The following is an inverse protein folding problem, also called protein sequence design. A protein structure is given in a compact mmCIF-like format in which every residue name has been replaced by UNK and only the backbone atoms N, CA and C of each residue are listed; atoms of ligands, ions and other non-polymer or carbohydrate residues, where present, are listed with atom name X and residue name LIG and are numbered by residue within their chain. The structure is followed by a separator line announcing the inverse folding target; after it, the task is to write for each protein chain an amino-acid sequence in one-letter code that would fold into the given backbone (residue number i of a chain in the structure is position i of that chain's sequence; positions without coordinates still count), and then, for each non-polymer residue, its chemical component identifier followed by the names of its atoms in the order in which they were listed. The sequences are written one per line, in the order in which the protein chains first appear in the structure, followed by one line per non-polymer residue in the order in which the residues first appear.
data_IF_958378339905
#
_entry.id   IF_958378339905
#
_cell.length_a   1.000
_cell.length_b   1.000
_cell.length_c   1.000
_cell.angle_alpha   90.00
_cell.angle_beta   90.00
_cell.angle_gamma   90.00
#
_symmetry.space_group_name_H-M   'P 1'
#
loop_
_entity.id
_entity.type
_entity.pdbx_description
1 polymer ?
#
# COMPACT_ATOMS: atom_id res chain seq x y z
N UNK A 1 52.08 55.58 -11.44
CA UNK A 1 51.96 54.65 -11.62
C UNK A 1 50.54 53.72 -10.98
N UNK A 2 50.37 54.38 -9.40
CA UNK A 2 49.26 53.67 -8.91
C UNK A 2 47.93 53.44 -9.40
N UNK A 3 47.82 54.71 -9.81
CA UNK A 3 45.79 54.62 -11.04
C UNK A 3 45.90 53.13 -11.56
N UNK A 4 47.05 53.54 -12.18
CA UNK A 4 46.70 51.86 -13.94
C UNK A 4 46.39 50.59 -13.30
N UNK A 5 47.37 50.29 -11.87
CA UNK A 5 47.30 49.31 -11.26
C UNK A 5 45.95 48.91 -10.24
N UNK A 6 45.43 49.85 -9.92
CA UNK A 6 44.02 50.09 -9.54
C UNK A 6 43.01 49.45 -10.17
N UNK A 7 43.24 49.88 -11.37
CA UNK A 7 42.49 50.03 -12.49
C UNK A 7 42.30 48.32 -13.50
N UNK A 8 43.28 47.60 -13.40
CA UNK A 8 43.27 46.33 -13.75
C UNK A 8 42.76 45.54 -12.26
N UNK A 9 42.99 45.62 -11.25
CA UNK A 9 42.34 44.85 -10.37
C UNK A 9 41.20 45.06 -9.92
N UNK A 10 40.12 46.29 -10.00
CA UNK A 10 39.09 46.11 -10.54
C UNK A 10 38.05 45.59 -11.50
N UNK A 11 39.18 45.61 -13.04
CA UNK A 11 38.59 44.87 -14.15
C UNK A 11 38.95 42.98 -13.56
N UNK A 12 40.02 42.79 -12.94
CA UNK A 12 39.70 41.59 -12.51
C UNK A 12 38.75 41.04 -11.62
N UNK A 13 38.33 41.76 -10.80
CA UNK A 13 37.39 41.89 -9.33
C UNK A 13 36.07 41.22 -10.52
N UNK A 14 35.78 42.13 -11.66
CA UNK A 14 34.90 42.64 -12.06
C UNK A 14 34.10 41.12 -12.97
N UNK A 15 35.50 40.71 -13.70
CA UNK A 15 36.06 39.37 -14.34
C UNK A 15 35.30 38.21 -13.83
N UNK A 16 36.00 38.18 -12.74
CA UNK A 16 35.51 36.96 -11.61
C UNK A 16 34.20 36.94 -10.84
N UNK A 17 33.35 38.25 -10.94
CA UNK A 17 32.23 38.49 -10.05
C UNK A 17 31.24 37.70 -11.33
N UNK A 18 31.59 38.14 -12.13
CA UNK A 18 30.79 37.87 -14.10
C UNK A 18 30.88 36.19 -14.19
N UNK A 19 32.01 35.70 -13.69
CA UNK A 19 32.30 34.09 -13.84
C UNK A 19 31.55 33.30 -12.68
N UNK A 20 31.08 33.63 -11.65
CA UNK A 20 30.95 33.33 -10.57
C UNK A 20 29.41 33.50 -10.63
N UNK A 21 29.00 34.64 -11.27
CA UNK A 21 27.40 34.88 -11.34
C UNK A 21 26.81 33.95 -12.51
N UNK A 22 27.67 33.69 -13.55
CA UNK A 22 27.40 32.28 -14.53
C UNK A 22 27.26 30.93 -14.42
N UNK A 23 27.55 30.63 -13.44
CA UNK A 23 26.71 29.28 -12.43
C UNK A 23 25.41 29.17 -12.08
N UNK A 24 24.48 29.87 -13.26
CA UNK A 24 23.02 29.24 -13.20
C UNK A 24 23.15 27.78 -12.76
N UNK A 25 22.83 27.68 -11.42
CA UNK A 25 22.00 26.13 -10.98
C UNK A 25 21.18 25.87 -12.14
N UNK A 26 21.28 25.46 -13.35
CA UNK A 26 19.92 24.42 -13.78
C UNK A 26 19.83 23.76 -12.83
N UNK A 27 18.60 24.19 -12.39
CA UNK A 27 17.26 23.38 -11.55
C UNK A 27 16.93 22.48 -12.63
N UNK A 28 17.86 20.96 -12.24
CA UNK A 28 17.61 20.01 -12.62
C UNK A 28 16.18 19.58 -12.29
N UNK A 29 14.75 20.48 -12.68
CA UNK A 29 13.54 19.34 -12.29
C UNK A 29 13.60 18.08 -12.85
N UNK A 30 13.89 16.90 -12.00
CA UNK A 30 13.56 16.16 -12.35
C UNK A 30 12.25 16.10 -12.34
N UNK A 31 11.56 16.43 -13.65
CA UNK A 31 10.03 15.84 -13.81
C UNK A 31 9.94 14.48 -13.34
N UNK A 32 9.42 14.04 -12.57
CA UNK A 32 9.67 12.62 -12.10
C UNK A 32 8.58 12.00 -12.99
N UNK A 33 9.17 11.37 -13.94
CA UNK A 33 8.23 10.15 -14.96
C UNK A 33 7.70 9.56 -14.14
N UNK A 34 6.56 9.90 -14.04
CA UNK A 34 5.43 8.65 -12.77
C UNK A 34 4.73 7.74 -14.55
N UNK A 35 4.55 6.81 -13.95
CA UNK A 35 4.31 5.42 -15.33
C UNK A 35 2.70 5.88 -15.58
N UNK A 36 1.97 7.11 -15.05
CA UNK A 36 0.67 7.61 -15.46
C UNK A 36 0.08 6.40 -14.96
N UNK A 37 -0.10 5.52 -14.36
CA UNK A 37 -0.49 4.05 -14.07
C UNK A 37 -1.37 4.31 -12.22
N UNK A 38 -2.91 3.94 -12.69
CA UNK A 38 -3.20 3.61 -11.22
C UNK A 38 -2.59 2.07 -10.86
N UNK A 39 -2.59 2.11 -9.75
CA UNK A 39 -2.06 0.13 -9.44
C UNK A 39 -2.69 -0.16 -8.20
N UNK A 40 -3.51 -1.02 -8.07
CA UNK A 40 -4.04 -1.11 -6.98
C UNK A 40 -3.77 -2.54 -6.59
N UNK A 41 -3.44 -3.02 -5.57
CA UNK A 41 -2.73 -4.16 -5.06
C UNK A 41 -3.77 -4.98 -3.59
N UNK A 42 -4.16 -5.68 -3.98
CA UNK A 42 -4.91 -6.72 -3.18
C UNK A 42 -4.35 -7.51 -2.37
N UNK A 43 -3.71 -7.23 -1.18
CA UNK A 43 -2.90 -8.43 -0.67
C UNK A 43 -3.25 -9.63 0.06
N UNK A 44 -2.84 -10.97 0.16
CA UNK A 44 -3.21 -11.93 0.73
C UNK A 44 -2.40 -11.92 2.22
N UNK A 45 -3.41 -11.32 3.24
CA UNK A 45 -2.76 -10.98 4.24
C UNK A 45 -3.41 -12.29 5.53
N UNK A 46 -3.67 -13.58 4.62
CA UNK A 46 -4.67 -14.39 5.17
C UNK A 46 -6.28 -13.74 5.87
N UNK A 47 -6.90 -14.05 7.16
CA UNK A 47 -7.99 -13.49 6.98
C UNK A 47 -7.91 -11.77 7.62
N UNK A 48 -8.12 -10.73 6.37
CA UNK A 48 -8.02 -9.40 7.00
C UNK A 48 -7.67 -8.72 5.76
N UNK A 49 -8.03 -7.22 5.78
CA UNK A 49 -7.74 -6.59 4.78
C UNK A 49 -5.87 -5.99 4.59
N UNK A 50 -5.42 -6.15 3.36
CA UNK A 50 -4.65 -4.53 3.02
C UNK A 50 -4.26 -4.39 2.03
N UNK A 51 -4.56 -3.41 1.59
CA UNK A 51 -4.87 -2.79 0.07
C UNK A 51 -3.86 -1.67 -0.08
N UNK A 52 -2.50 -1.97 -1.10
CA UNK A 52 -1.63 -0.75 -1.47
C UNK A 52 -2.18 -0.21 -3.21
N UNK A 53 -1.83 1.24 -2.85
CA UNK A 53 -2.49 1.68 -3.72
C UNK A 53 -0.98 2.50 -4.39
N UNK A 54 -0.80 2.79 -5.99
CA UNK A 54 -0.08 3.64 -6.69
C UNK A 54 -0.86 4.26 -7.44
N UNK A 55 -0.70 5.94 -7.37
CA UNK A 55 -1.53 6.71 -8.10
C UNK A 55 -1.00 6.84 -8.93
N UNK A 56 -1.39 7.67 -10.43
CA UNK A 56 -0.88 8.04 -11.75
C UNK A 56 -0.20 9.10 -11.63
N UNK A 57 0.25 10.01 -10.40
CA UNK A 57 0.84 11.01 -10.02
C UNK A 57 2.29 10.22 -9.12
N UNK A 58 2.15 9.49 -8.90
CA UNK A 58 3.34 8.54 -8.39
C UNK A 58 2.86 8.63 -6.59
N UNK A 59 1.93 9.43 -5.92
CA UNK A 59 1.75 9.26 -4.29
C UNK A 59 1.25 7.80 -4.45
N UNK A 60 1.52 7.42 -3.51
CA UNK A 60 1.00 5.83 -2.77
C UNK A 60 -0.66 5.64 -1.51
N UNK A 61 -0.79 5.19 -1.42
CA UNK A 61 -1.53 5.12 -0.69
C UNK A 61 -1.65 3.49 0.31
N UNK A 62 -1.47 3.19 1.58
CA UNK A 62 -1.80 1.69 2.18
C UNK A 62 -3.37 2.11 2.73
N UNK A 63 -4.27 1.44 2.78
CA UNK A 63 -5.39 1.07 3.45
C UNK A 63 -5.21 -0.56 4.14
N UNK A 64 -5.28 -0.79 5.39
CA UNK A 64 -5.07 -1.57 6.33
C UNK A 64 -3.64 -2.73 6.23
N UNK A 65 -3.28 -3.01 7.22
CA UNK A 65 -2.20 -4.24 7.28
C UNK A 65 -2.18 -5.45 7.66
N UNK A 66 -3.44 -6.05 7.79
CA UNK A 66 -4.40 -7.34 7.87
C UNK A 66 -3.88 -7.59 9.65
N UNK A 67 -3.44 -9.05 9.61
CA UNK A 67 -3.07 -9.17 11.28
C UNK A 67 -1.65 -9.05 11.54
N UNK A 68 -1.43 -8.48 13.00
CA UNK A 68 -0.28 -8.59 13.20
C UNK A 68 0.87 -9.39 12.71
N UNK A 69 0.39 -11.24 12.33
CA UNK A 69 1.33 -11.75 11.78
C UNK A 69 1.60 -11.44 10.34
N UNK A 70 0.58 -10.78 9.76
CA UNK A 70 0.73 -10.25 8.34
C UNK A 70 1.67 -8.93 8.16
N UNK A 71 2.05 -8.37 9.16
CA UNK A 71 2.92 -6.86 8.96
C UNK A 71 4.41 -7.04 8.23
N UNK A 72 5.14 -8.32 8.74
CA UNK A 72 5.94 -8.42 7.87
C UNK A 72 6.25 -8.89 6.43
N UNK A 73 5.03 -9.74 6.17
CA UNK A 73 4.67 -9.97 4.86
C UNK A 73 4.21 -8.32 3.93
N UNK A 74 3.77 -7.39 4.77
CA UNK A 74 3.20 -6.16 3.51
C UNK A 74 5.03 -5.38 4.34
N UNK A 75 5.69 -5.27 5.14
CA UNK A 75 6.84 -4.49 4.55
C UNK A 75 7.25 -5.08 3.63
N UNK A 76 7.75 -6.51 3.41
CA UNK A 76 8.76 -7.02 2.67
C UNK A 76 7.94 -6.83 1.38
N UNK A 77 6.67 -6.88 1.54
CA UNK A 77 6.09 -6.76 -0.32
C UNK A 77 5.94 -5.53 -0.76
N UNK A 78 5.71 -4.60 0.28
CA UNK A 78 6.25 -3.12 -0.26
C UNK A 78 7.85 -2.72 -0.72
N UNK A 79 8.38 -3.17 -0.36
CA UNK A 79 10.37 -2.97 0.03
C UNK A 79 10.37 -3.17 -1.50
N UNK A 80 9.96 -4.78 -1.88
CA UNK A 80 10.27 -5.04 -3.08
C UNK A 80 9.51 -4.42 -4.35
N UNK A 81 9.03 -3.75 -3.91
CA UNK A 81 8.37 -2.83 -5.15
C UNK A 81 9.00 -1.16 -5.11
N UNK A 82 9.72 -0.98 -4.15
CA UNK A 82 10.87 -0.20 -4.03
C UNK A 82 10.40 1.37 -3.36
N UNK A 83 9.41 0.52 -2.88
CA UNK A 83 8.57 1.80 -1.60
C UNK A 83 9.02 1.92 -0.39
N UNK A 84 9.62 3.29 -0.19
CA UNK A 84 9.91 3.24 1.24
C UNK A 84 8.82 4.44 1.73
N UNK A 85 8.25 5.80 1.14
CA UNK A 85 7.11 6.51 1.66
C UNK A 85 5.59 5.87 1.51
N UNK A 86 4.82 6.09 2.31
CA UNK A 86 3.59 5.71 1.93
C UNK A 86 3.06 7.70 1.97
N UNK A 87 2.38 7.97 0.63
CA UNK A 87 1.79 9.31 1.00
C UNK A 87 0.35 9.64 2.19
N UNK A 88 -0.58 8.31 1.92
CA UNK A 88 -1.80 8.10 2.77
C UNK A 88 -1.71 6.66 3.85
N UNK A 89 -1.74 6.88 5.02
CA UNK A 89 -1.62 5.70 5.44
C UNK A 89 -3.35 5.72 6.07
N UNK A 90 -4.65 4.57 5.41
CA UNK A 90 -5.65 4.63 6.12
C UNK A 90 -5.64 2.88 6.86
N UNK A 91 -6.36 3.46 8.26
CA UNK A 91 -6.96 2.53 9.00
C UNK A 91 -8.33 2.49 9.23
N UNK A 92 -8.98 1.57 8.45
CA UNK A 92 -10.31 1.33 8.21
C UNK A 92 -11.09 1.33 9.84
N UNK A 93 -11.15 0.62 10.55
CA UNK A 93 -11.49 0.62 11.61
C UNK A 93 -10.80 -0.34 12.68
N UNK A 94 -10.80 -0.66 14.04
CA UNK A 94 -9.70 -0.52 14.93
C UNK A 94 -9.71 -2.04 14.91
N UNK A 95 -10.18 -3.12 14.24
CA UNK A 95 -10.27 -4.78 14.56
C UNK A 95 -8.96 -5.18 13.80
N UNK A 96 -8.53 -6.47 14.94
CA UNK A 96 -6.79 -6.86 14.29
C UNK A 96 -6.79 -7.53 13.34
N UNK A 97 -7.48 -7.60 12.48
CA UNK A 97 -7.35 -8.21 11.16
C UNK A 97 -7.32 -7.11 9.97
N UNK A 98 -7.39 -5.64 10.66
CA UNK A 98 -7.14 -4.62 9.74
C UNK A 98 -6.22 -4.06 9.89
N UNK A 99 -5.72 -3.61 11.57
CA UNK A 99 -4.87 -2.39 12.55
C UNK A 99 -3.30 -3.33 12.14
N UNK A 100 -3.51 -4.67 12.75
CA UNK A 100 -2.34 -5.74 13.11
C UNK A 100 -1.35 -5.71 12.75
N UNK A 101 -1.57 -5.70 11.20
CA UNK A 101 0.10 -5.05 10.95
C UNK A 101 0.11 -3.77 10.45
N UNK A 102 -0.11 -2.45 10.87
CA UNK A 102 0.07 -1.62 10.53
C UNK A 102 1.38 -0.97 11.78
N UNK A 103 1.25 -1.41 12.64
CA UNK A 103 2.75 -1.02 13.91
C UNK A 103 3.75 -1.33 13.41
N UNK A 104 4.21 -2.69 12.36
CA UNK A 104 5.23 -2.94 11.76
C UNK A 104 5.36 -1.92 10.85
N UNK A 105 4.43 -1.80 9.60
CA UNK A 105 4.39 -0.88 8.75
C UNK A 105 5.34 0.60 8.82
N UNK A 106 4.32 1.04 9.88
CA UNK A 106 5.16 2.10 10.57
C UNK A 106 6.34 2.27 11.17
N UNK A 107 7.01 1.37 12.01
CA UNK A 107 8.43 1.21 12.29
C UNK A 107 9.02 1.45 11.53
N UNK A 108 8.58 0.44 9.71
CA UNK A 108 9.85 0.99 8.43
C UNK A 108 9.18 1.50 7.42
N UNK A 109 8.65 2.27 7.04
CA UNK A 109 8.03 3.03 6.18
C UNK A 109 8.31 4.65 6.70
N UNK A 110 8.45 5.42 6.02
CA UNK A 110 7.76 7.45 6.30
C UNK A 110 6.59 7.12 5.96
N UNK A 111 5.79 8.04 6.40
CA UNK A 111 4.59 8.18 6.54
C UNK A 111 4.06 9.51 6.14
N UNK A 112 3.50 9.96 5.50
CA UNK A 112 2.87 10.95 5.23
C UNK A 112 1.30 11.46 6.01
N UNK A 113 0.42 11.48 5.77
CA UNK A 113 -0.98 11.89 6.08
C UNK A 113 -1.22 10.25 6.60
N UNK A 114 -1.98 10.28 7.72
CA UNK A 114 -2.86 9.33 8.38
C UNK A 114 -4.66 9.36 9.11
N UNK A 115 -4.79 8.56 8.30
CA UNK A 115 -6.53 8.30 8.48
C UNK A 115 -7.46 7.37 9.21
N UNK A 116 -7.81 7.69 10.22
CA UNK A 116 -8.75 7.00 11.19
C UNK A 116 -9.77 7.51 11.38
N UNK A 117 -10.61 6.76 11.69
CA UNK A 117 -12.16 7.22 11.99
C UNK A 117 -12.37 7.25 13.52
N UNK A 118 -13.33 8.13 14.00
CA UNK A 118 -13.39 8.83 15.40
C UNK A 118 -14.37 7.45 15.86
N UNK A 119 -13.31 6.26 15.69
CA UNK A 119 -13.61 4.92 16.65
C UNK A 119 -12.16 4.55 17.74
N UNK A 120 -12.21 4.20 18.52
CA UNK A 120 -11.37 3.75 19.66
C UNK A 120 -11.57 2.25 20.18
N UNK A 121 -10.61 1.29 20.61
CA UNK A 121 -10.68 0.32 21.06
C UNK A 121 -9.89 0.11 21.98
N UNK A 122 -10.31 -1.22 22.97
CA UNK A 122 -9.37 -1.33 24.43
C UNK A 122 -8.56 -2.30 24.17
N UNK A 123 -8.05 -2.54 23.23
CA UNK A 123 -6.79 -3.72 22.45
C UNK A 123 -5.75 -3.48 23.17
N UNK A 124 -4.73 -4.43 22.38
CA UNK A 124 -3.34 -4.13 23.04
C UNK A 124 -2.82 -3.71 21.35
N UNK A 125 -3.24 -4.22 20.24
CA UNK A 125 -3.08 -3.77 19.44
C UNK A 125 -3.56 -2.29 18.91
N UNK A 126 -3.94 -2.10 19.59
CA UNK A 126 -5.08 -0.39 18.85
C UNK A 126 -4.08 0.70 19.98
N UNK A 127 -3.58 0.37 21.02
CA UNK A 127 -2.43 0.80 21.60
C UNK A 127 -1.57 0.97 21.03
N UNK A 128 -1.04 -0.08 20.59
CA UNK A 128 0.46 -0.58 19.71
C UNK A 128 0.40 0.53 18.55
N UNK A 129 -0.58 0.42 18.00
CA UNK A 129 -0.78 1.75 16.93
C UNK A 129 -0.17 2.76 17.24
N UNK A 130 -1.43 3.32 18.37
CA UNK A 130 -1.39 4.72 18.66
C UNK A 130 -0.35 5.26 19.33
N UNK A 131 0.65 4.32 19.86
CA UNK A 131 1.96 4.01 20.68
C UNK A 131 3.26 4.43 18.83
N UNK A 132 2.69 3.94 18.07
CA UNK A 132 3.81 4.14 17.48
C UNK A 132 3.85 5.23 16.33
N UNK A 133 2.53 5.92 16.08
CA UNK A 133 2.18 6.70 15.25
C UNK A 133 2.72 7.67 16.19
N UNK A 134 2.05 8.05 18.02
CA UNK A 134 2.83 9.13 19.04
C UNK A 134 4.55 9.07 18.40
N UNK A 135 5.39 8.07 18.48
CA UNK A 135 6.52 7.88 18.36
C UNK A 135 7.49 8.80 16.80
N UNK A 136 6.63 8.51 15.74
CA UNK A 136 7.10 8.91 14.77
C UNK A 136 6.26 10.47 14.66
N UNK A 137 5.48 11.09 15.60
CA UNK A 137 4.85 12.37 15.68
C UNK A 137 4.27 12.41 14.74
N UNK A 138 3.26 11.33 13.71
CA UNK A 138 2.09 11.54 13.09
C UNK A 138 0.81 11.77 13.98
N UNK A 139 0.02 12.71 13.15
CA UNK A 139 -1.09 13.63 13.19
C UNK A 139 -2.29 12.72 12.82
N UNK A 140 -3.46 11.95 13.93
CA UNK A 140 -4.70 11.21 13.00
C UNK A 140 -5.12 12.40 12.58
N UNK A 141 -5.96 12.38 11.33
CA UNK A 141 -6.62 12.97 10.51
C UNK A 141 -8.17 12.23 10.59
N UNK A 142 -9.07 12.64 11.12
CA UNK A 142 -10.68 11.82 12.02
C UNK A 142 -10.80 11.80 9.84
N UNK A 143 -11.52 11.00 9.59
CA UNK A 143 -12.22 10.32 8.53
C UNK A 143 -13.56 10.36 8.27
N UNK A 144 -14.24 11.05 7.63
CA UNK A 144 -15.54 11.46 7.60
C UNK A 144 -16.11 11.34 6.13
N UNK A 145 -17.66 10.92 5.73
CA UNK A 145 -17.69 10.66 4.28
C UNK A 145 -17.67 12.60 3.56
N UNK A 146 -17.78 12.62 2.40
CA UNK A 146 -17.64 13.50 1.50
C UNK A 146 -15.77 14.04 1.75
N UNK A 147 -15.12 13.77 2.26
CA UNK A 147 -14.12 14.48 2.57
C UNK A 147 -13.02 13.58 1.22
N UNK A 148 -12.15 14.54 0.55
CA UNK A 148 -11.02 14.09 -0.61
C UNK A 148 -9.40 14.63 -0.08
N UNK A 149 -8.96 12.85 -0.36
CA UNK A 149 -7.75 13.17 -0.01
C UNK A 149 -6.85 13.72 -1.60
N UNK A 150 -7.37 13.19 -2.29
CA UNK A 150 -6.90 13.66 -3.79
C UNK A 150 -7.93 14.31 -4.15
N UNK A 151 -8.06 15.31 -4.29
CA UNK A 151 -8.99 15.91 -5.45
C UNK A 151 -8.53 17.10 -7.01
N UNK A 152 -7.72 16.29 -8.14
CA UNK A 152 -7.67 16.76 -9.13
C UNK A 152 -8.01 16.15 -10.18
N UNK A 153 -8.21 17.22 -11.13
CA UNK A 153 -9.09 16.59 -12.81
C UNK A 153 -9.02 15.05 -12.69
N UNK A 154 -8.04 14.25 -13.12
CA UNK A 154 -8.45 12.88 -13.83
C UNK A 154 -8.51 12.20 -12.69
N UNK A 155 -7.92 12.24 -11.33
CA UNK A 155 -7.65 11.56 -10.15
C UNK A 155 -8.49 11.72 -9.01
N UNK A 156 -9.59 11.13 -8.79
CA UNK A 156 -10.00 11.42 -7.23
C UNK A 156 -9.66 10.51 -6.28
N UNK A 157 -9.48 10.67 -5.16
CA UNK A 157 -9.58 9.83 -3.75
C UNK A 157 -10.60 10.36 -2.55
N UNK A 158 -11.38 9.81 -2.92
CA UNK A 158 -12.51 10.51 -1.51
C UNK A 158 -12.95 9.29 -0.15
N UNK A 159 -13.05 9.66 0.71
CA UNK A 159 -13.74 9.15 1.84
C UNK A 159 -15.49 8.63 1.53
N UNK A 160 -16.27 7.92 1.46
CA UNK A 160 -17.72 7.83 1.32
C UNK A 160 -17.97 7.54 2.92
N UNK A 161 -17.34 7.27 3.55
CA UNK A 161 -17.91 6.63 5.06
C UNK A 161 -17.01 6.87 5.93
N UNK A 162 -17.00 7.05 7.36
CA UNK A 162 -18.39 7.16 7.82
C UNK A 162 -19.33 8.70 7.69
N UNK A 163 -20.32 8.48 8.16
CA UNK A 163 -21.22 9.16 8.26
C UNK A 163 -21.69 10.19 9.52
N UNK A 164 -21.72 9.44 10.47
CA UNK A 164 -22.23 9.44 11.26
C UNK A 164 -21.02 8.93 12.48
N UNK A 165 -20.91 9.88 13.87
CA UNK A 165 -19.83 9.60 14.88
C UNK A 165 -21.10 8.13 16.03
N UNK A 166 -22.01 7.84 15.39
CA UNK A 166 -22.72 7.06 16.83
C UNK A 166 -23.36 5.84 16.14
N UNK A 167 -22.25 4.74 15.15
CA UNK A 167 -22.70 3.96 14.92
C UNK A 167 -22.93 2.84 16.32
N UNK A 168 -23.40 1.46 16.09
CA UNK A 168 -23.58 0.63 17.47
C UNK A 168 -22.45 0.01 17.25
N UNK A 169 -22.21 -0.85 15.97
CA UNK A 169 -21.14 -1.88 15.65
C UNK A 169 -20.03 -1.07 15.55
N UNK A 170 -19.15 -1.37 15.58
CA UNK A 170 -17.08 -1.15 15.08
C UNK A 170 -16.62 -1.21 14.01
N UNK A 171 -17.43 -1.95 13.04
CA UNK A 171 -17.32 -2.30 11.83
C UNK A 171 -17.96 -0.63 10.49
N UNK A 172 -19.18 -0.69 11.65
CA UNK A 172 -19.79 0.44 10.87
C UNK A 172 -18.89 2.02 10.42
N UNK A 173 -18.00 1.81 11.52
CA UNK A 173 -16.98 2.81 11.46
C UNK A 173 -15.92 3.10 10.47
N UNK A 174 -15.86 1.69 9.33
CA UNK A 174 -14.94 1.78 8.79
C UNK A 174 -14.99 3.08 7.75
N UNK A 175 -13.78 3.12 7.61
CA UNK A 175 -13.46 4.53 6.16
C UNK A 175 -13.41 3.47 4.81
N UNK A 176 -14.62 3.94 4.16
CA UNK A 176 -15.16 3.53 2.97
C UNK A 176 -14.46 4.50 2.14
N UNK A 177 -13.83 3.82 1.01
CA UNK A 177 -13.23 5.03 0.12
C UNK A 177 -13.22 4.95 -1.26
N UNK A 178 -13.15 5.96 -2.24
CA UNK A 178 -13.68 5.96 -3.62
C UNK A 178 -12.03 6.13 -4.29
N UNK A 179 -11.82 5.29 -5.23
CA UNK A 179 -10.62 6.27 -6.14
C UNK A 179 -11.59 6.07 -7.52
N UNK A 180 -11.33 7.41 -7.95
CA UNK A 180 -11.61 7.65 -9.69
C UNK A 180 -10.71 8.28 -10.40
N UNK A 181 -10.23 7.20 -11.23
CA UNK A 181 -9.14 7.74 -12.53
C UNK A 181 -9.91 7.49 -13.74
N UNK A 182 -9.90 8.92 -14.45
CA UNK A 182 -10.75 8.98 -15.47
C UNK A 182 -12.37 8.01 -15.72
N UNK A 183 -11.80 6.90 -16.62
CA UNK A 183 -13.27 6.24 -16.72
C UNK A 183 -13.85 5.09 -15.43
N UNK A 184 -12.68 4.91 -14.96
CA UNK A 184 -11.82 3.70 -14.02
C UNK A 184 -12.78 3.88 -12.44
N UNK A 185 -12.97 3.11 -11.69
CA UNK A 185 -13.17 3.48 -10.37
C UNK A 185 -13.07 2.31 -9.49
N UNK A 186 -12.93 2.10 -8.16
CA UNK A 186 -13.01 1.38 -7.36
C UNK A 186 -13.66 1.76 -5.86
N UNK A 187 -14.30 1.03 -5.35
CA UNK A 187 -15.01 0.98 -4.10
C UNK A 187 -14.50 0.27 -2.57
N UNK A 188 -13.84 0.45 -1.92
CA UNK A 188 -12.84 -0.16 -0.69
C UNK A 188 -13.72 0.32 0.43
N UNK A 189 -14.36 -0.69 0.82
CA UNK A 189 -15.26 -0.52 2.35
C UNK A 189 -14.62 -0.88 3.51
N UNK A 190 -13.82 -1.13 3.59
CA UNK A 190 -13.39 -2.36 4.60
C UNK A 190 -14.40 -3.31 5.21
N UNK A 191 -14.64 -2.65 6.21
CA UNK A 191 -15.72 -3.93 7.05
C UNK A 191 -17.20 -3.21 6.92
N UNK A 192 -17.84 -2.19 6.18
CA UNK A 192 -18.55 -1.19 6.32
C UNK A 192 -19.62 -2.23 6.17
N UNK A 193 -20.66 -2.10 7.10
CA UNK A 193 -21.97 -2.99 6.99
C UNK A 193 -23.26 -2.56 7.13
N UNK A 194 -24.40 -3.04 6.70
CA UNK A 194 -25.56 -2.80 6.43
C UNK A 194 -26.13 -0.61 6.47
N UNK A 195 -26.13 -0.54 7.91
CA UNK A 195 -26.20 0.66 8.69
C UNK A 195 -25.26 1.55 7.91
N UNK A 196 -23.32 1.50 7.53
CA UNK A 196 -23.01 2.21 6.91
C UNK A 196 -23.53 2.17 5.44
N UNK A 197 -23.59 1.45 4.90
CA UNK A 197 -24.02 0.90 3.17
C UNK A 197 -25.44 1.90 2.99
N UNK A 198 -26.26 1.70 4.11
CA UNK A 198 -27.63 2.47 4.24
C UNK A 198 -27.23 4.13 4.66
N UNK A 199 -26.51 4.44 4.74
CA UNK A 199 -26.12 5.63 5.21
C UNK A 199 -25.17 6.35 3.62
N UNK A 200 -24.49 5.65 3.10
CA UNK A 200 -23.46 6.09 1.87
C UNK A 200 -24.92 6.23 1.06
N UNK A 201 -25.82 5.31 1.02
CA UNK A 201 -27.07 5.21 -0.35
C UNK A 201 -27.64 6.59 0.17
N UNK A 202 -27.87 7.52 1.18
CA UNK A 202 -28.67 8.72 1.71
C UNK A 202 -27.91 9.95 0.77
N UNK A 203 -26.95 9.47 0.98
CA UNK A 203 -25.81 11.03 0.35
C UNK A 203 -25.84 11.15 -1.16
N UNK A 204 -25.45 12.29 -1.09
CA UNK A 204 -25.20 12.38 -3.13
C UNK A 204 -23.75 11.53 -3.53
N UNK A 205 -23.56 11.00 -3.23
CA UNK A 205 -22.85 10.19 -3.78
C UNK A 205 -23.05 9.45 -4.70
N UNK A 206 -21.67 9.53 -6.25
CA UNK A 206 -21.54 8.54 -7.23
C UNK A 206 -21.09 6.96 -6.46
N UNK A 207 -21.73 6.39 -6.17
CA UNK A 207 -21.40 4.86 -5.38
C UNK A 207 -21.23 3.87 -6.47
N UNK A 208 -21.58 4.36 -7.97
CA UNK A 208 -20.73 3.53 -9.31
C UNK A 208 -19.56 3.39 -9.44
N UNK A 209 -19.32 1.92 -9.59
CA UNK A 209 -17.97 1.75 -9.52
C UNK A 209 -17.33 0.56 -10.14
N UNK A 210 -16.33 0.18 -10.86
CA UNK A 210 -15.72 -1.11 -11.84
C UNK A 210 -15.76 -2.38 -11.08
N UNK A 211 -14.73 -1.74 -9.65
CA UNK A 211 -14.32 -2.89 -8.53
C UNK A 211 -14.53 -2.29 -7.65
N UNK A 212 -15.17 -3.29 -6.34
CA UNK A 212 -15.80 -3.18 -5.70
C UNK A 212 -14.92 -4.12 -4.67
N UNK A 213 -14.67 -3.86 -3.41
CA UNK A 213 -13.88 -4.79 -2.49
C UNK A 213 -15.00 -5.17 -1.73
N UNK A 214 -15.86 -6.46 -1.41
CA UNK A 214 -16.52 -6.57 -0.57
C UNK A 214 -16.41 -6.26 0.80
N UNK A 215 -17.57 -5.80 1.35
CA UNK A 215 -17.55 -5.46 3.51
C UNK A 215 -17.05 -6.85 3.54
N UNK A 216 -16.67 -6.69 5.24
CA UNK A 216 -16.08 -7.63 6.31
C UNK A 216 -15.98 -8.88 5.73
N UNK A 217 -14.88 -9.15 4.65
CA UNK A 217 -14.89 -10.13 3.87
C UNK A 217 -15.45 -11.13 3.60
N UNK A 218 -16.83 -10.63 3.12
CA UNK A 218 -18.24 -11.49 2.35
C UNK A 218 -19.09 -11.75 3.37
N UNK A 219 -19.11 -11.14 4.94
CA UNK A 219 -19.92 -11.18 5.40
C UNK A 219 -21.53 -10.94 5.36
N UNK A 220 -22.41 -11.96 5.57
CA UNK A 220 -23.57 -11.72 5.11
C UNK A 220 -24.56 -10.55 6.27
N UNK A 221 -23.68 -9.70 7.25
CA UNK A 221 -23.56 -8.69 7.13
C UNK A 221 -23.55 -7.38 6.65
N UNK A 222 -23.18 -7.72 5.61
CA UNK A 222 -22.65 -6.55 4.40
C UNK A 222 -23.19 -6.71 3.18
N UNK A 223 -22.81 -6.17 2.24
CA UNK A 223 -22.96 -6.44 0.70
C UNK A 223 -24.38 -6.51 0.33
N UNK A 224 -25.36 -4.96 0.93
CA UNK A 224 -27.19 -4.97 1.14
C UNK A 224 -27.62 -5.15 -0.61
N UNK A 225 -28.33 -5.62 -0.68
CA UNK A 225 -28.41 -5.68 -2.88
C UNK A 225 -28.57 -4.29 -3.06
N UNK A 226 -29.67 -3.47 -2.33
CA UNK A 226 -29.30 -1.55 -2.61
C UNK A 226 -28.08 -1.24 -2.98
N UNK A 227 -27.16 -1.58 -1.90
CA UNK A 227 -26.34 -1.08 -1.85
C UNK A 227 -25.34 -1.57 -3.56
N UNK A 228 -25.31 -3.04 -3.47
CA UNK A 228 -25.06 -4.06 -4.70
C UNK A 228 -25.59 -3.33 -6.37
N UNK A 229 -26.37 -2.95 -5.85
CA UNK A 229 -27.21 -2.55 -7.40
C UNK A 229 -26.87 -0.79 -7.17
N UNK A 230 -26.61 0.28 -6.40
CA UNK A 230 -25.86 1.37 -6.72
C UNK A 230 -24.51 1.61 -6.91
N UNK A 231 -23.86 0.48 -6.62
CA UNK A 231 -22.22 0.43 -7.21
C UNK A 231 -22.32 -0.04 -8.63
N UNK A 232 -22.70 -1.24 -8.54
CA UNK A 232 -22.94 -2.42 -9.96
C UNK A 232 -21.50 -2.38 -10.35
N UNK A 233 -21.30 -3.33 -9.94
CA UNK A 233 -19.22 -3.58 -9.94
C UNK A 233 -19.50 -4.58 -10.99
N UNK A 234 -18.65 -4.39 -12.15
CA UNK A 234 -18.12 -5.91 -13.07
C UNK A 234 -16.68 -6.61 -12.01
N UNK A 235 -16.08 -6.17 -10.94
CA UNK A 235 -15.63 -6.99 -10.25
C UNK A 235 -15.64 -7.00 -8.84
N UNK A 236 -15.95 -7.85 -7.96
CA UNK A 236 -15.73 -8.19 -6.44
C UNK A 236 -14.60 -8.75 -5.90
N UNK A 237 -14.04 -8.10 -5.35
CA UNK A 237 -13.10 -8.33 -4.62
C UNK A 237 -13.22 -9.10 -3.11
N UNK A 238 -12.84 -10.25 -2.33
CA UNK A 238 -13.17 -10.80 -1.25
C UNK A 238 -11.66 -11.00 -0.96
N UNK A 239 -11.31 -10.64 0.15
CA UNK A 239 -9.82 -10.35 1.08
C UNK A 239 -10.58 -11.06 2.15
N UNK A 240 -10.28 -12.71 2.21
CA UNK A 240 -10.35 -13.87 3.31
C UNK A 240 -8.96 -15.04 2.66
N UNK A 241 -9.28 -15.55 4.37
CA UNK A 241 -7.87 -16.41 4.62
C UNK A 241 -8.89 -18.07 4.20
N UNK A 242 -8.06 -18.72 3.57
CA UNK A 242 -8.94 -20.10 3.18
C UNK A 242 -9.63 -20.94 4.53
N UNK A 243 -9.07 -20.59 5.45
CA UNK A 243 -9.24 -21.43 6.87
C UNK A 243 -10.29 -20.69 7.78
N UNK A 244 -10.54 -19.68 7.00
CA UNK A 244 -11.43 -18.50 8.00
C UNK A 244 -12.51 -19.38 9.19
N UNK A 245 -12.27 -19.23 9.97
CA UNK A 245 -13.38 -19.73 11.33
C UNK A 245 -15.01 -19.28 11.14
N UNK A 246 -14.74 -18.19 10.51
CA UNK A 246 -16.28 -17.13 10.31
C UNK A 246 -16.92 -18.14 9.35
N UNK A 247 -16.38 -18.56 8.56
CA UNK A 247 -17.62 -19.37 7.09
C UNK A 247 -17.53 -18.22 6.27
N UNK A 248 -16.71 -17.35 6.10
CA UNK A 248 -16.51 -15.90 5.08
C UNK A 248 -16.25 -16.68 3.92
N UNK A 249 -16.26 -16.10 2.42
CA UNK A 249 -17.39 -15.77 2.64
C UNK A 249 -18.99 -16.08 2.22
N UNK A 250 -19.99 -15.68 2.87
CA UNK A 250 -21.46 -16.40 3.19
C UNK A 250 -21.82 -16.59 1.67
N UNK A 251 -22.20 -17.75 1.66
CA UNK A 251 -23.33 -18.11 0.35
C UNK A 251 -24.22 -17.61 0.18
N UNK A 252 -24.93 -16.60 1.20
CA UNK A 252 -26.22 -15.62 0.17
C UNK A 252 -25.19 -14.00 0.05
N UNK A 253 -24.39 -13.74 0.25
CA UNK A 253 -23.52 -12.85 -0.65
C UNK A 253 -22.97 -12.96 -1.88
N UNK A 254 -22.54 -14.87 -1.78
CA UNK A 254 -22.00 -15.09 -3.04
C UNK A 254 -23.40 -15.49 -4.55
N UNK A 255 -24.36 -15.17 -3.76
CA UNK A 255 -25.83 -15.36 -3.99
C UNK A 255 -26.36 -14.12 -4.52
N UNK A 256 -26.37 -12.73 -4.28
CA UNK A 256 -26.07 -11.61 -4.73
C UNK A 256 -25.20 -11.05 -5.95
N UNK A 257 -24.01 -11.79 -5.67
CA UNK A 257 -22.82 -11.52 -6.53
C UNK A 257 -23.00 -12.05 -7.84
N UNK A 258 -23.68 -13.23 -8.05
CA UNK A 258 -24.28 -14.20 -9.09
C UNK A 258 -25.18 -12.63 -9.55
N UNK A 259 -26.15 -12.69 -8.56
CA UNK A 259 -27.65 -11.99 -9.47
C UNK A 259 -27.43 -10.54 -10.15
N UNK A 260 -26.19 -10.35 -9.87
CA UNK A 260 -25.67 -8.75 -10.09
C UNK A 260 -25.14 -8.72 -11.15
N UNK A 261 -24.32 -10.33 -12.09
CA UNK A 261 -23.72 -10.45 -13.22
C UNK A 261 -22.10 -9.99 -12.63
N UNK A 262 -21.00 -9.85 -11.49
CA UNK A 262 -20.20 -9.70 -10.83
C UNK A 262 -19.54 -10.75 -11.14
N UNK A 263 -18.08 -10.52 -11.72
CA UNK A 263 -16.67 -11.87 -11.33
C UNK A 263 -16.50 -11.75 -9.96
N UNK A 264 -16.14 -12.78 -9.01
CA UNK A 264 -15.75 -12.42 -7.76
C UNK A 264 -14.25 -13.16 -8.26
N UNK A 265 -13.47 -12.13 -7.18
CA UNK A 265 -11.97 -12.55 -7.06
C UNK A 265 -11.74 -12.82 -5.83
N UNK A 266 -11.54 -13.95 -5.18
CA UNK A 266 -10.79 -13.99 -3.88
C UNK A 266 -9.45 -14.26 -3.47
N UNK A 267 -8.75 -13.99 -2.49
CA UNK A 267 -7.40 -13.28 -2.05
C UNK A 267 -6.65 -14.73 -1.38
N UNK A 268 -7.60 -15.69 -1.25
CA UNK A 268 -7.30 -17.38 -0.60
C UNK A 268 -7.09 -18.30 -1.43
N UNK A 269 -7.46 -17.73 -3.16
CA UNK A 269 -8.16 -18.70 -4.06
C UNK A 269 -6.68 -18.02 -4.80
N UNK A 270 -6.35 -16.75 -5.29
CA UNK A 270 -6.07 -16.41 -5.87
C UNK A 270 -4.27 -15.95 -5.77
N UNK A 271 -4.18 -15.38 -4.66
CA UNK A 271 -2.83 -15.10 -3.79
C UNK A 271 -3.66 -13.57 -4.19
N UNK A 272 -2.44 -12.91 -4.23
CA UNK A 272 -2.29 -11.34 -4.18
C UNK A 272 -2.90 -10.71 -5.69
N UNK A 273 -4.01 -10.30 -5.45
CA UNK A 273 -4.41 -9.75 -7.45
C UNK A 273 -4.23 -8.56 -7.27
N UNK A 274 -3.98 -7.74 -8.63
CA UNK A 274 -3.32 -6.70 -8.79
C UNK A 274 -4.41 -5.71 -9.85
N UNK A 275 -4.75 -5.21 -9.98
CA UNK A 275 -5.23 -4.06 -10.64
C UNK A 275 -4.62 -2.83 -11.35
N UNK A 276 -4.21 -2.91 -12.74
CA UNK A 276 -3.40 -2.03 -13.40
C UNK A 276 -4.28 -1.27 -14.48
N UNK A 277 -4.65 -0.08 -14.11
CA UNK A 277 -4.89 1.00 -14.90
C UNK A 277 -4.77 2.25 -15.91
N UNK A 278 -4.35 2.36 -16.93
CA UNK A 278 -4.08 4.12 -17.58
C UNK A 278 -5.76 4.76 -17.51
N UNK A 279 -6.67 4.64 -16.78
CA UNK A 279 -8.01 5.49 -16.38
C UNK A 279 -9.11 5.04 -17.39
N UNK A 280 -8.54 4.41 -18.80
CA UNK A 280 -9.63 3.69 -19.77
C UNK A 280 -9.64 2.43 -19.51
N UNK A 281 -8.60 1.82 -19.59
CA UNK A 281 -8.56 -0.04 -19.56
C UNK A 281 -7.68 -0.64 -18.37
N UNK A 282 -8.36 -1.77 -17.93
CA UNK A 282 -8.35 -2.40 -16.46
C UNK A 282 -7.68 -3.93 -16.73
N UNK A 283 -6.62 -3.80 -16.41
CA UNK A 283 -5.72 -5.28 -16.23
C UNK A 283 -5.86 -5.80 -15.30
N UNK A 284 -5.76 -7.40 -14.93
CA UNK A 284 -6.45 -7.86 -13.76
C UNK A 284 -4.94 -9.19 -13.78
N UNK A 285 -4.05 -8.37 -12.89
CA UNK A 285 -2.90 -10.18 -12.61
C UNK A 285 -3.47 -10.43 -11.68
N UNK A 286 -3.51 -11.90 -11.60
CA UNK A 286 -3.70 -12.79 -10.49
C UNK A 286 -2.34 -13.33 -10.64
N UNK A 287 -1.81 -13.21 -8.52
CA UNK A 287 -0.98 -14.32 -8.62
C UNK A 287 -0.48 -15.17 -7.41
N UNK A 288 -0.97 -16.61 -7.39
CA UNK A 288 -0.42 -17.44 -6.50
C UNK A 288 0.66 -17.55 -5.63
N UNK A 289 1.36 -16.71 -6.69
CA UNK A 289 2.73 -16.74 -6.18
C UNK A 289 3.50 -15.54 -5.97
N UNK A 290 3.22 -14.78 -5.49
CA UNK A 290 3.97 -13.26 -4.85
C UNK A 290 4.86 -13.61 -3.93
N UNK A 291 4.97 -15.36 -3.51
CA UNK A 291 6.18 -15.83 -2.64
C UNK A 291 6.29 -16.53 -3.58
N UNK A 292 6.84 -16.84 -4.91
CA UNK A 292 8.27 -17.56 -5.12
C UNK A 292 8.84 -16.77 -6.04
N UNK A 293 9.38 -15.68 -5.97
CA UNK A 293 11.00 -15.28 -6.35
C UNK A 293 11.22 -16.35 -5.80
N UNK A 294 12.06 -17.30 -6.42
CA UNK A 294 13.20 -18.45 -5.64
C UNK A 294 13.58 -17.54 -4.99
N UNK A 295 13.40 -18.28 -3.32
CA UNK A 295 14.59 -17.90 -2.03
C UNK A 295 15.74 -18.08 -2.83
N UNK A 296 16.83 -16.94 -3.11
CA UNK A 296 17.63 -16.76 -3.79
C UNK A 296 18.68 -16.95 -2.57
N UNK A 297 18.81 -18.54 -1.99
CA UNK A 297 19.66 -18.66 -1.15
C UNK A 297 20.83 -18.45 -1.54
N UNK A 298 21.71 -17.53 -0.62
CA UNK A 298 23.17 -17.78 -0.95
C UNK A 298 23.54 -18.60 0.04
N UNK A 299 24.64 -19.47 -0.62
CA UNK A 299 25.83 -20.50 0.44
C UNK A 299 26.94 -19.68 0.92
N UNK A 300 27.75 -19.48 2.05
CA UNK A 300 28.58 -18.61 2.40
C UNK A 300 29.38 -19.89 3.36
N UNK A 301 30.60 -19.86 2.48
CA UNK A 301 31.82 -20.15 3.49
C UNK A 301 31.98 -19.85 4.63
N UNK A 302 31.88 -21.02 5.49
CA UNK A 302 32.98 -20.76 6.84
C UNK A 302 33.85 -20.18 6.73
N UNK A 303 34.55 -20.66 6.76
CA UNK A 303 36.11 -20.30 6.41
C UNK A 303 36.37 -19.13 5.99
N UNK A 304 36.02 -19.17 4.71
CA UNK A 304 36.56 -17.66 3.62
C UNK A 304 35.75 -16.41 3.87
N UNK A 305 34.61 -16.52 4.74
CA UNK A 305 33.72 -15.93 4.55
C UNK A 305 33.09 -15.14 3.29
N UNK A 306 33.21 -15.76 2.38
CA UNK A 306 32.85 -15.67 0.80
C UNK A 306 31.31 -16.18 0.52
N UNK A 307 30.44 -15.35 0.12
CA UNK A 307 28.90 -16.43 -0.61
C UNK A 307 28.54 -16.53 -1.90
N UNK A 308 27.87 -17.16 -2.31
CA UNK A 308 27.88 -17.57 -3.33
C UNK A 308 26.21 -17.88 -3.80
N UNK A 309 26.34 -17.61 -5.08
CA UNK A 309 24.65 -17.86 -5.41
C UNK A 309 24.61 -19.85 -5.81
N UNK A 310 23.63 -20.73 -4.96
CA UNK A 310 23.37 -21.55 -5.07
C UNK A 310 23.50 -22.76 -6.44
N UNK A 311 23.82 -22.12 -7.72
CA UNK A 311 23.99 -22.88 -8.84
C UNK A 311 25.63 -22.36 -9.38
N UNK A 312 26.38 -21.80 -8.25
CA UNK A 312 27.62 -21.36 -8.50
C UNK A 312 28.88 -22.79 -8.82
N UNK A 313 29.25 -23.07 -9.54
CA UNK A 313 30.43 -23.57 -9.81
C UNK A 313 31.38 -23.62 -8.71
N UNK A 314 31.82 -22.66 -7.79
CA UNK A 314 32.87 -22.89 -6.90
C UNK A 314 32.28 -22.75 -5.61
N UNK A 315 31.41 -23.88 -5.09
CA UNK A 315 30.45 -23.30 -3.97
C UNK A 315 31.38 -24.30 -2.85
N UNK A 316 31.67 -24.20 -1.66
CA UNK A 316 32.29 -24.60 -0.68
C UNK A 316 32.12 -26.29 -0.53
N UNK A 317 32.53 -27.22 0.22
CA UNK A 317 32.09 -28.24 0.97
C UNK A 317 30.72 -27.77 1.33
N UNK A 318 29.62 -29.04 1.52
CA UNK A 318 28.39 -29.15 2.71
C UNK A 318 28.64 -28.72 3.76
N UNK A 319 30.28 -29.33 4.54
CA UNK A 319 30.05 -29.15 5.68
C UNK A 319 30.69 -27.62 6.12
N UNK A 320 31.11 -27.22 5.44
CA UNK A 320 31.54 -25.73 5.56
C UNK A 320 30.75 -24.32 5.02
N UNK A 321 29.37 -25.09 4.44
CA UNK A 321 28.15 -24.32 4.03
C UNK A 321 27.68 -23.40 5.00
N UNK A 322 27.21 -22.46 5.13
CA UNK A 322 26.36 -21.42 5.91
C UNK A 322 25.05 -21.19 5.14
N UNK A 323 23.69 -20.95 5.50
CA UNK A 323 23.08 -20.50 4.02
C UNK A 323 22.18 -19.13 4.75
N UNK A 324 22.41 -18.01 3.43
CA UNK A 324 21.62 -16.97 4.04
C UNK A 324 20.37 -16.31 3.35
N UNK A 325 19.53 -15.57 3.37
CA UNK A 325 18.33 -15.14 2.90
C UNK A 325 18.35 -14.36 1.94
N UNK A 326 19.14 -13.31 2.22
CA UNK A 326 19.96 -12.34 1.20
C UNK A 326 21.13 -12.04 1.16
N UNK A 327 21.26 -11.67 0.13
CA UNK A 327 22.73 -10.52 0.35
C UNK A 327 22.81 -9.46 2.05
N UNK A 328 22.14 -8.93 2.30
CA UNK A 328 22.35 -7.85 3.12
C UNK A 328 22.45 -9.05 4.65
N UNK A 329 21.83 -10.21 4.78
CA UNK A 329 22.22 -11.04 5.79
C UNK A 329 23.36 -11.59 5.70
N UNK A 330 24.05 -11.62 4.37
CA UNK A 330 25.18 -12.25 4.66
C UNK A 330 26.31 -11.26 4.75
N UNK A 331 26.30 -9.72 4.25
CA UNK A 331 27.23 -8.75 4.95
C UNK A 331 27.18 -8.20 6.22
N UNK A 332 25.80 -8.52 6.75
CA UNK A 332 25.75 -8.43 7.99
C UNK A 332 26.46 -8.84 8.53
N UNK A 333 26.46 -10.38 8.37
CA UNK A 333 27.37 -11.57 8.62
C UNK A 333 28.94 -11.34 9.01
N UNK A 334 29.31 -10.61 8.65
CA UNK A 334 30.61 -10.43 7.71
C UNK A 334 31.05 -11.23 6.61
N UNK A 335 30.15 -11.52 5.27
CA UNK A 335 30.76 -12.03 4.43
C UNK A 335 30.98 -11.23 3.18
N UNK A 336 31.35 -11.74 2.11
CA UNK A 336 31.64 -10.88 1.42
C UNK A 336 31.15 -11.50 0.05
N UNK A 337 30.47 -10.72 -1.04
CA UNK A 337 29.87 -11.80 -2.33
C UNK A 337 31.57 -12.35 -3.17
N UNK A 338 30.95 -13.40 -3.70
CA UNK A 338 31.91 -14.04 -4.81
C UNK A 338 31.34 -13.14 -5.82
N UNK A 339 32.57 -12.47 -6.50
CA UNK A 339 32.46 -11.45 -7.69
C UNK A 339 31.66 -12.13 -9.12
N UNK A 340 31.98 -13.20 -9.10
CA UNK A 340 31.96 -14.05 -10.81
C UNK A 340 30.41 -14.47 -10.56
N UNK A 341 29.92 -14.85 -8.93
CA UNK A 341 28.43 -15.08 -9.28
C UNK A 341 27.28 -14.48 -8.34
N UNK A 342 27.42 -13.25 -7.82
CA UNK A 342 26.98 -12.51 -7.22
C UNK A 342 27.78 -11.15 -7.28
N UNK A 343 26.65 -10.45 -8.48
CA UNK A 343 27.31 -9.33 -8.95
C UNK A 343 26.39 -8.15 -8.25
#
# INVERSE_FOLDING_TARGET
MKRRTIRYYLILVLTIMIILAGCGLETINSDKEYSGQLIVHFLDVGQGDSIFIQFPNGETALIDGGTRNSGEKVVKYLKELNIYFIDYLIATHPHEDHIGGLPEVIRNFEIGKVYMPNRTANTLIFEELLKELKAKDLKISIAKGGDAIIDKADIKFLILAPNRDDYERTNDFSIVTKIKYKNISFILTGDAEKDSEKDMLKEDFNLKADVLKLGHHGSNTSSTIDFLEAVKPDYAIISVGADNSYGHPHREVLDRMKHIDTEILRTDELGDIIFKSNGIDLNIEKNKNFIAIKEQLYIGNKNTKVFHKKDCKSLPNKENQIIFKSIDEAIDKGYRPHEKCVK
#
